data_IF_475700006767
#
_entry.id   IF_475700006767
#
_cell.length_a   1.000
_cell.length_b   1.000
_cell.length_c   1.000
_cell.angle_alpha   90.00
_cell.angle_beta   90.00
_cell.angle_gamma   90.00
#
_symmetry.space_group_name_H-M   'P 1'
#
loop_
_entity.id
_entity.type
_entity.pdbx_description
1 polymer ?
#
# COMPACT_ATOMS: atom_id res chain seq x y z
N UNK A 1 -13.05 8.04 10.14
CA UNK A 1 -12.21 9.91 10.20
C UNK A 1 -13.35 10.12 8.84
N UNK A 2 -13.12 11.21 8.88
CA UNK A 2 -13.69 12.01 7.29
C UNK A 2 -12.28 12.57 6.25
N UNK A 3 -12.44 12.47 5.11
CA UNK A 3 -11.68 12.88 4.47
C UNK A 3 -11.42 14.64 4.48
N UNK A 4 -10.05 15.18 4.78
CA UNK A 4 -9.59 16.73 4.88
C UNK A 4 -9.98 16.93 3.52
N UNK A 5 -10.49 18.20 2.76
CA UNK A 5 -10.45 18.46 1.55
C UNK A 5 -9.15 19.34 1.42
N UNK A 6 -8.56 20.20 2.51
CA UNK A 6 -7.50 20.95 2.75
C UNK A 6 -6.07 20.04 2.16
N UNK A 7 -6.37 18.72 2.68
CA UNK A 7 -5.27 17.59 2.09
C UNK A 7 -4.67 17.64 0.80
N UNK A 8 -6.14 17.79 0.02
CA UNK A 8 -5.42 17.83 -1.29
C UNK A 8 -4.48 19.15 -2.50
N UNK A 9 -4.10 19.66 -1.13
CA UNK A 9 -3.40 21.12 -1.45
C UNK A 9 -2.02 20.57 -1.32
N UNK A 10 -1.58 19.34 -0.13
CA UNK A 10 -0.27 18.70 -0.24
C UNK A 10 -0.32 17.54 -0.91
N UNK A 11 -1.12 16.73 -1.39
CA UNK A 11 -1.15 15.89 -2.33
C UNK A 11 0.03 15.21 -3.43
N UNK A 12 -0.05 14.85 -3.16
CA UNK A 12 1.33 14.27 -4.66
C UNK A 12 0.54 13.07 -5.47
N UNK A 13 0.39 13.50 -6.64
CA UNK A 13 0.46 12.24 -7.94
C UNK A 13 1.79 11.06 -7.47
N UNK A 14 1.80 9.78 -8.06
CA UNK A 14 2.52 8.79 -7.63
C UNK A 14 3.94 8.93 -8.69
N UNK A 15 3.92 10.33 -9.73
CA UNK A 15 4.62 10.89 -10.17
C UNK A 15 5.37 12.23 -9.80
N UNK A 16 4.80 12.67 -9.52
CA UNK A 16 5.37 14.18 -8.80
C UNK A 16 5.74 13.39 -6.81
N UNK A 17 5.23 12.25 -6.91
CA UNK A 17 6.06 11.76 -5.65
C UNK A 17 7.38 11.21 -5.69
N UNK A 18 8.14 10.52 -6.75
CA UNK A 18 8.62 9.78 -7.45
C UNK A 18 10.38 10.32 -7.60
N UNK A 19 9.23 12.07 -8.38
CA UNK A 19 10.52 13.26 -8.70
C UNK A 19 10.59 13.81 -7.10
N UNK A 20 10.09 13.79 -6.31
CA UNK A 20 10.67 14.13 -4.75
C UNK A 20 11.45 13.45 -4.27
N UNK A 21 11.50 11.87 -4.61
CA UNK A 21 11.71 10.94 -3.94
C UNK A 21 13.74 10.97 -3.95
N UNK A 22 13.77 10.76 -2.48
CA UNK A 22 15.58 10.55 -2.63
C UNK A 22 15.90 9.61 -2.53
N UNK A 23 15.29 8.05 -2.45
CA UNK A 23 15.90 6.92 -2.20
C UNK A 23 14.73 6.26 -3.03
N UNK A 24 15.80 4.84 -3.42
CA UNK A 24 14.83 3.52 -4.03
C UNK A 24 14.04 3.52 -5.42
N UNK A 25 14.49 5.22 -5.78
CA UNK A 25 13.04 5.44 -6.85
C UNK A 25 13.46 4.29 -8.33
N UNK A 26 14.62 4.29 -8.55
CA UNK A 26 14.50 2.89 -9.61
C UNK A 26 13.97 1.93 -9.45
N UNK A 27 13.79 0.82 -8.03
CA UNK A 27 13.69 0.15 -7.77
C UNK A 27 12.10 0.61 -7.31
N UNK A 28 11.17 1.27 -7.39
CA UNK A 28 9.79 1.53 -7.59
C UNK A 28 9.28 1.76 -8.73
N UNK A 29 9.62 2.46 -9.34
CA UNK A 29 9.10 2.65 -10.89
C UNK A 29 9.57 1.31 -11.45
N UNK A 30 10.45 0.04 -11.03
CA UNK A 30 10.67 -1.36 -11.51
C UNK A 30 9.26 -2.29 -11.19
N UNK A 31 8.75 -1.78 -9.82
CA UNK A 31 7.38 -2.27 -9.12
C UNK A 31 6.85 -2.20 -9.68
N UNK A 32 6.43 -0.80 -10.31
CA UNK A 32 5.12 -0.49 -10.50
C UNK A 32 5.31 -1.09 -12.26
N UNK A 33 6.40 -1.11 -12.86
CA UNK A 33 6.40 -1.62 -14.12
C UNK A 33 5.49 -2.72 -14.38
N UNK A 34 6.16 -3.97 -13.58
CA UNK A 34 6.19 -5.28 -13.14
C UNK A 34 5.06 -5.84 -12.35
N UNK A 35 4.21 -4.68 -11.60
CA UNK A 35 2.93 -5.45 -10.99
C UNK A 35 1.95 -5.22 -12.29
N UNK A 36 0.84 -6.33 -11.51
CA UNK A 36 0.15 -7.16 -12.73
C UNK A 36 -0.99 -7.58 -11.54
N UNK A 37 -2.14 -7.12 -11.91
CA UNK A 37 -3.40 -7.25 -11.63
C UNK A 37 -3.82 -8.54 -12.16
N UNK A 38 -4.25 -9.68 -11.30
CA UNK A 38 -4.82 -10.67 -11.19
C UNK A 38 -6.10 -11.07 -12.71
N UNK A 39 -6.41 -11.76 -13.39
CA UNK A 39 -7.94 -12.10 -13.59
C UNK A 39 -8.97 -11.46 -13.00
N UNK A 40 -9.05 -12.26 -11.46
CA UNK A 40 -10.07 -12.47 -10.69
C UNK A 40 -10.07 -11.02 -10.09
N UNK A 41 -8.47 -10.29 -9.87
CA UNK A 41 -9.09 -8.92 -8.99
C UNK A 41 -9.91 -7.98 -10.32
N UNK A 42 -8.84 -7.98 -11.19
CA UNK A 42 -9.41 -7.20 -12.55
C UNK A 42 -10.71 -7.55 -12.77
N UNK A 43 -11.72 -8.27 -12.96
CA UNK A 43 -12.77 -8.75 -13.11
C UNK A 43 -13.76 -7.73 -12.22
N UNK A 44 -12.63 -8.04 -10.20
CA UNK A 44 -13.70 -7.14 -9.75
C UNK A 44 -13.80 -5.62 -10.00
N UNK A 45 -12.17 -5.08 -10.01
CA UNK A 45 -12.28 -3.50 -10.47
C UNK A 45 -12.76 -2.98 -11.53
N UNK A 46 -12.69 -4.11 -12.40
CA UNK A 46 -13.34 -3.20 -13.61
C UNK A 46 -15.14 -2.98 -13.63
N UNK A 47 -15.71 -4.23 -13.15
CA UNK A 47 -16.69 -3.89 -12.60
C UNK A 47 -17.39 -2.71 -11.31
N UNK A 48 -16.48 -2.83 -10.69
CA UNK A 48 -16.58 -1.63 -9.81
C UNK A 48 -16.55 -0.43 -10.21
N UNK A 49 -15.55 -0.20 -11.66
CA UNK A 49 -15.00 0.69 -12.51
C UNK A 49 -16.57 1.41 -13.35
N UNK A 50 -17.41 -0.23 -13.55
CA UNK A 50 -18.68 0.09 -14.23
C UNK A 50 -19.71 0.65 -12.92
N UNK A 51 -19.80 0.46 -12.19
CA UNK A 51 -20.84 1.02 -11.07
C UNK A 51 -20.56 2.46 -10.51
N UNK A 52 -19.07 2.74 -10.29
CA UNK A 52 -18.87 4.13 -9.91
C UNK A 52 -18.57 5.42 -10.83
N UNK A 53 -18.65 6.59 -10.28
CA UNK A 53 -17.91 7.26 -11.71
C UNK A 53 -16.31 7.46 -11.28
N UNK A 54 -15.60 7.73 -11.99
CA UNK A 54 -13.93 7.66 -11.86
C UNK A 54 -13.59 8.93 -10.55
N UNK A 55 -12.95 8.24 -9.98
CA UNK A 55 -12.24 9.13 -8.45
C UNK A 55 -13.26 9.09 -7.73
N UNK A 56 -14.30 8.07 -7.81
CA UNK A 56 -15.28 8.03 -6.20
C UNK A 56 -14.53 7.36 -4.93
N UNK A 57 -13.40 6.87 -5.48
CA UNK A 57 -12.91 6.20 -4.20
C UNK A 57 -11.51 7.03 -4.44
N UNK A 58 -11.34 7.52 -2.84
CA UNK A 58 -10.03 8.41 -2.75
C UNK A 58 -9.08 7.55 -2.05
N UNK A 59 -7.85 7.56 -2.59
CA UNK A 59 -6.72 6.34 -1.78
C UNK A 59 -5.69 7.48 -1.06
N UNK A 60 -5.91 7.95 0.15
CA UNK A 60 -4.74 8.72 0.44
C UNK A 60 -3.62 7.48 0.91
N UNK A 61 -2.81 7.79 0.79
CA UNK A 61 -0.84 7.21 1.01
C UNK A 61 -0.28 7.91 1.48
N UNK A 62 0.43 7.31 2.48
CA UNK A 62 1.49 8.04 3.45
C UNK A 62 2.57 6.77 2.91
N UNK A 63 3.45 7.69 2.93
CA UNK A 63 4.72 6.28 2.14
C UNK A 63 6.17 7.47 2.64
N UNK A 64 7.17 6.14 2.63
CA UNK A 64 8.25 7.03 2.35
C UNK A 64 9.18 6.34 1.43
N UNK A 65 9.89 7.30 0.74
CA UNK A 65 11.17 6.22 -0.36
C UNK A 65 12.48 5.15 0.20
N UNK A 66 12.58 5.75 1.45
CA UNK A 66 13.80 4.86 2.35
C UNK A 66 12.62 3.63 2.70
N UNK A 67 11.29 3.49 3.26
CA UNK A 67 10.99 2.33 3.63
C UNK A 67 10.55 0.94 2.90
N UNK A 68 11.00 0.14 3.58
CA UNK A 68 11.32 -1.35 2.86
C UNK A 68 9.37 -1.54 2.54
N UNK A 69 8.90 -1.63 2.92
CA UNK A 69 7.70 -1.68 3.07
C UNK A 69 6.65 -1.05 1.84
N UNK A 70 7.20 0.55 1.87
CA UNK A 70 6.36 1.47 0.92
C UNK A 70 7.15 0.65 -0.69
N UNK A 71 8.08 0.67 -0.47
CA UNK A 71 8.54 0.63 -2.16
C UNK A 71 8.08 -0.89 -2.66
N UNK A 72 8.09 -1.46 -1.79
CA UNK A 72 7.28 -2.97 -2.28
C UNK A 72 5.60 -2.55 -2.50
N UNK A 73 5.01 -1.83 -1.38
CA UNK A 73 3.24 -1.88 -2.08
C UNK A 73 2.87 -0.65 -2.89
N UNK A 74 3.64 0.45 -2.46
CA UNK A 74 2.83 1.54 -3.14
C UNK A 74 2.99 1.81 -4.91
N UNK A 75 4.05 1.20 -5.39
CA UNK A 75 3.73 1.03 -6.60
C UNK A 75 2.58 -0.42 -6.93
N UNK A 76 2.39 -1.12 -6.22
CA UNK A 76 1.02 -2.09 -6.39
C UNK A 76 -0.46 -0.71 -6.55
N UNK A 77 -0.28 0.04 -5.70
CA UNK A 77 -1.48 0.68 -5.41
C UNK A 77 -1.46 1.77 -6.73
N UNK A 78 -0.17 2.49 -6.79
CA UNK A 78 -0.34 3.68 -8.11
C UNK A 78 -0.46 2.51 -9.56
N UNK A 79 -0.08 1.05 -9.23
CA UNK A 79 -0.72 0.54 -10.60
C UNK A 79 -2.25 0.69 -10.33
N UNK A 80 -3.05 0.04 -9.29
CA UNK A 80 -4.66 -0.29 -9.23
C UNK A 80 -4.65 1.11 -10.03
N UNK A 81 -4.19 2.55 -9.38
CA UNK A 81 -5.05 3.45 -9.66
C UNK A 81 -4.80 4.07 -11.14
N UNK A 82 -3.77 3.70 -11.92
CA UNK A 82 -3.78 3.65 -13.06
C UNK A 82 -4.26 2.87 -13.77
N UNK A 83 -5.04 1.61 -13.61
CA UNK A 83 -5.06 0.77 -14.24
C UNK A 83 -6.92 0.97 -14.27
N UNK A 84 -7.31 1.71 -13.12
CA UNK A 84 -8.66 1.32 -12.61
C UNK A 84 -9.56 2.82 -12.23
N UNK A 85 -10.01 3.62 -13.47
CA UNK A 85 -10.15 5.06 -13.00
C UNK A 85 -11.11 6.05 -12.02
N UNK A 86 -11.80 4.37 -10.99
CA UNK A 86 -12.74 4.69 -9.86
C UNK A 86 -11.93 5.17 -8.46
N UNK A 87 -10.45 4.62 -8.89
CA UNK A 87 -9.48 4.97 -7.97
C UNK A 87 -8.86 6.24 -8.35
N UNK A 88 -8.81 7.48 -7.23
CA UNK A 88 -7.76 8.43 -7.23
C UNK A 88 -7.12 8.29 -5.80
N UNK A 89 -5.40 7.81 -6.54
CA UNK A 89 -4.44 8.40 -5.63
C UNK A 89 -3.63 9.19 -4.99
N UNK A 90 -3.81 9.36 -3.61
CA UNK A 90 -3.37 10.73 -3.18
C UNK A 90 -1.93 10.55 -2.51
N UNK A 91 -0.58 10.54 -2.91
CA UNK A 91 0.63 10.09 -1.80
C UNK A 91 1.05 11.70 -1.36
N UNK A 92 1.46 11.08 0.56
CA UNK A 92 1.66 12.34 1.09
C UNK A 92 3.09 11.38 1.40
N UNK A 93 4.40 12.48 1.85
CA UNK A 93 5.52 11.66 2.15
C UNK A 93 5.66 11.75 3.95
N UNK A 94 5.48 10.99 4.55
CA UNK A 94 5.28 10.69 5.57
C UNK A 94 6.15 12.16 6.96
N UNK A 95 7.02 12.37 6.66
CA UNK A 95 7.97 12.94 7.42
C UNK A 95 7.76 14.69 6.94
N UNK A 96 7.08 14.93 6.08
CA UNK A 96 6.44 16.53 5.75
C UNK A 96 4.84 16.59 5.98
N UNK A 97 4.30 15.27 6.89
CA UNK A 97 2.58 15.18 6.61
C UNK A 97 2.13 14.52 7.90
N UNK A 98 3.45 14.79 9.53
CA UNK A 98 3.17 13.87 10.50
C UNK A 98 1.94 14.52 10.76
N UNK A 99 1.41 15.82 11.07
CA UNK A 99 -0.38 16.41 11.03
C UNK A 99 -1.58 15.08 10.32
N UNK A 100 -0.95 14.26 9.44
CA UNK A 100 -2.15 13.72 8.87
C UNK A 100 -1.60 12.40 9.28
N UNK A 101 -0.11 11.96 9.49
CA UNK A 101 0.05 10.64 9.99
C UNK A 101 -0.84 10.50 11.03
N UNK A 102 -0.74 11.38 12.17
CA UNK A 102 -0.59 10.98 13.85
C UNK A 102 -2.47 10.65 13.80
N UNK A 103 -3.08 10.63 12.31
CA UNK A 103 -4.19 10.32 12.69
C UNK A 103 -4.79 8.64 12.42
N UNK A 104 -3.42 7.88 11.94
CA UNK A 104 -3.34 6.31 11.38
C UNK A 104 -2.25 5.64 12.41
N UNK A 105 -1.99 6.33 13.66
CA UNK A 105 -1.09 5.66 14.57
C UNK A 105 -1.57 3.94 15.07
N UNK A 106 -0.65 3.23 14.38
CA UNK A 106 -0.70 1.98 14.46
C UNK A 106 -0.28 1.33 16.10
N UNK A 107 -0.79 1.39 17.38
CA UNK A 107 -0.18 0.74 18.01
C UNK A 107 0.07 1.93 18.80
N UNK A 108 0.08 3.15 18.49
CA UNK A 108 0.64 4.56 18.98
C UNK A 108 2.34 5.01 18.24
N UNK A 109 2.52 4.00 17.38
CA UNK A 109 3.68 4.16 15.87
C UNK A 109 3.07 5.10 14.77
N UNK A 110 4.11 5.52 14.51
CA UNK A 110 4.13 6.03 12.89
C UNK A 110 4.08 4.74 12.00
N UNK A 111 3.40 3.92 11.77
CA UNK A 111 4.05 2.65 11.27
C UNK A 111 3.72 3.41 9.36
N UNK A 112 4.00 3.14 8.45
CA UNK A 112 4.41 3.12 6.93
C UNK A 112 4.47 1.77 6.27
N UNK A 113 3.90 2.18 5.10
CA UNK A 113 2.70 2.26 4.33
C UNK A 113 1.71 2.67 4.89
N UNK A 114 0.33 3.12 4.64
CA UNK A 114 -0.57 3.51 5.09
C UNK A 114 -1.27 3.77 4.20
N UNK A 115 -2.61 3.40 3.45
CA UNK A 115 -3.55 3.34 3.02
C UNK A 115 -4.69 3.48 2.87
N UNK A 116 -5.26 4.69 2.85
CA UNK A 116 -7.25 5.04 3.42
C UNK A 116 -8.12 4.75 2.20
N UNK A 117 -8.95 4.48 2.47
CA UNK A 117 -9.81 4.66 1.34
C UNK A 117 -11.11 4.92 1.60
N UNK A 118 -11.52 5.99 1.04
CA UNK A 118 -12.32 6.86 1.32
C UNK A 118 -13.33 6.82 0.28
N UNK A 119 -14.75 6.45 0.26
CA UNK A 119 -15.78 7.17 -0.52
C UNK A 119 -16.04 8.49 -0.92
N UNK A 120 -17.24 8.87 -1.82
CA UNK A 120 -17.44 9.78 -2.78
C UNK A 120 -17.93 11.29 -1.48
N UNK A 121 -18.06 10.68 -0.16
CA UNK A 121 -18.75 11.39 0.67
C UNK A 121 -17.47 12.13 1.74
N UNK A 122 -16.25 11.44 1.38
CA UNK A 122 -15.17 11.27 2.21
C UNK A 122 -15.22 10.71 3.18
N UNK A 123 -15.96 9.46 3.55
CA UNK A 123 -16.36 8.55 4.85
C UNK A 123 -15.12 7.42 4.53
N UNK A 124 -14.42 6.91 5.52
CA UNK A 124 -13.53 6.14 5.91
C UNK A 124 -14.29 4.42 5.43
N UNK A 125 -13.95 3.56 4.13
CA UNK A 125 -14.16 2.62 3.73
C UNK A 125 -13.16 1.63 4.73
N UNK A 126 -12.15 1.68 4.43
CA UNK A 126 -11.10 1.16 5.84
C UNK A 126 -9.55 1.19 5.01
N UNK A 127 -8.42 0.39 5.74
CA UNK A 127 -7.09 0.57 5.76
C UNK A 127 -6.11 -0.55 5.43
N UNK A 128 -5.54 -0.39 4.59
CA UNK A 128 -4.06 -1.49 4.20
C UNK A 128 -3.14 -0.47 5.38
N UNK A 129 -2.06 -1.33 6.24
CA UNK A 129 -1.45 -0.75 6.78
C UNK A 129 -0.08 -1.77 7.08
N UNK A 130 1.17 -0.86 6.23
CA UNK A 130 2.32 -1.64 6.38
C UNK A 130 2.26 -2.66 5.50
N UNK A 131 1.79 -4.12 5.19
CA UNK A 131 2.17 -4.99 4.19
C UNK A 131 1.44 -5.67 4.29
N UNK A 132 0.87 -6.89 3.70
CA UNK A 132 0.21 -7.92 3.25
C UNK A 132 0.33 -8.76 4.51
N UNK A 133 -0.50 -9.72 5.18
CA UNK A 133 -0.86 -10.95 5.72
C UNK A 133 0.54 -11.19 5.98
N UNK A 134 0.35 -12.18 4.49
CA UNK A 134 1.18 -13.35 4.10
C UNK A 134 3.36 -12.71 4.22
N UNK A 135 3.19 -10.94 4.32
CA UNK A 135 4.61 -10.47 4.11
C UNK A 135 5.03 -10.79 6.01
N UNK A 136 3.81 -10.10 7.01
CA UNK A 136 3.92 -10.23 8.23
C UNK A 136 4.25 -11.61 8.98
N UNK A 137 3.31 -12.59 8.29
CA UNK A 137 3.66 -14.10 8.38
C UNK A 137 5.14 -15.00 7.91
N UNK A 138 5.37 -14.30 6.89
CA UNK A 138 6.97 -14.65 6.46
C UNK A 138 7.84 -13.83 7.61
N UNK A 139 7.81 -12.50 7.91
CA UNK A 139 9.14 -11.94 9.04
C UNK A 139 8.76 -12.46 9.81
N UNK A 140 7.20 -12.94 10.66
CA UNK A 140 7.42 -13.42 12.05
C UNK A 140 7.69 -14.83 11.79
N UNK A 141 7.74 -15.58 11.46
CA UNK A 141 8.53 -17.05 11.14
C UNK A 141 10.05 -17.02 10.90
N UNK A 142 10.45 -15.85 10.07
CA UNK A 142 11.97 -15.36 9.66
C UNK A 142 12.53 -15.17 10.96
N UNK A 143 11.44 -14.24 11.86
CA UNK A 143 12.57 -13.79 13.09
C UNK A 143 12.25 -14.64 14.27
N UNK A 144 11.35 -15.37 14.16
CA UNK A 144 11.54 -16.89 15.26
C UNK A 144 12.29 -17.74 15.20
N UNK A 145 12.75 -18.02 13.62
CA UNK A 145 13.90 -19.23 13.41
C UNK A 145 15.49 -18.15 13.82
N UNK A 146 15.74 -16.99 14.19
CA UNK A 146 16.80 -16.51 13.95
C UNK A 146 16.72 -15.66 15.64
N UNK A 147 15.69 -15.43 16.36
CA UNK A 147 15.65 -15.39 17.79
C UNK A 147 16.54 -15.55 18.89
N UNK A 148 17.42 -16.37 18.95
CA UNK A 148 18.56 -17.33 19.63
C UNK A 148 19.94 -17.20 18.51
N UNK A 149 20.26 -16.76 17.76
CA UNK A 149 21.05 -16.19 17.06
C UNK A 149 22.10 -15.19 18.09
N UNK A 150 23.16 -15.72 18.00
CA UNK A 150 23.94 -13.70 18.13
C UNK A 150 23.32 -12.84 17.52
N UNK A 151 23.88 -11.71 18.14
CA UNK A 151 23.17 -10.73 17.39
C UNK A 151 23.95 -9.72 15.88
N UNK A 152 25.14 -10.14 15.51
CA UNK A 152 25.42 -9.90 14.46
C UNK A 152 25.13 -11.34 13.19
N UNK A 153 25.10 -12.16 13.58
CA UNK A 153 24.31 -13.46 13.00
C UNK A 153 23.16 -13.35 12.77
N UNK A 154 22.57 -12.04 13.69
CA UNK A 154 20.86 -12.21 12.95
C UNK A 154 20.73 -10.62 12.17
N UNK A 155 22.18 -10.06 12.13
CA UNK A 155 22.10 -8.64 11.24
C UNK A 155 22.34 -9.40 10.07
N UNK A 156 23.18 -10.44 9.85
CA UNK A 156 23.42 -11.16 8.56
C UNK A 156 22.06 -11.57 8.02
N UNK A 157 21.59 -12.50 9.17
CA UNK A 157 20.23 -12.97 8.63
C UNK A 157 19.81 -12.35 7.84
N UNK A 158 18.88 -10.91 8.68
CA UNK A 158 18.10 -9.88 8.45
C UNK A 158 18.59 -9.73 6.65
N UNK A 159 19.56 -9.25 6.55
CA UNK A 159 19.59 -9.04 5.02
C UNK A 159 19.57 -10.33 4.16
N UNK A 160 19.60 -11.52 4.81
CA UNK A 160 18.92 -12.89 3.62
C UNK A 160 17.60 -12.11 3.58
N UNK A 161 17.12 -12.12 4.95
CA UNK A 161 15.30 -12.56 4.92
C UNK A 161 14.44 -11.01 4.05
N UNK A 162 15.68 -10.07 4.26
CA UNK A 162 14.83 -9.06 3.37
C UNK A 162 15.18 -8.66 1.50
N UNK A 163 15.87 -10.17 1.33
CA UNK A 163 16.69 -10.10 -0.18
C UNK A 163 15.57 -11.43 -0.43
N UNK A 164 14.89 -12.30 0.42
CA UNK A 164 13.93 -13.04 0.14
C UNK A 164 12.63 -12.97 0.16
N UNK A 165 12.27 -11.52 1.02
CA UNK A 165 11.20 -10.95 0.93
C UNK A 165 10.60 -10.21 -0.46
N UNK A 166 11.71 -9.25 -0.69
CA UNK A 166 11.60 -8.88 -2.06
C UNK A 166 11.47 -9.87 -2.72
N UNK A 167 12.06 -11.19 -3.39
CA UNK A 167 11.34 -12.10 -4.11
C UNK A 167 10.28 -12.62 -3.81
N UNK A 168 9.82 -12.67 -2.43
CA UNK A 168 8.33 -12.91 -2.09
C UNK A 168 7.21 -11.89 -3.13
N UNK A 169 7.74 -10.82 -2.97
CA UNK A 169 6.76 -9.67 -3.70
C UNK A 169 6.59 -9.83 -5.07
N UNK A 170 7.84 -9.96 -5.55
CA UNK A 170 7.93 -10.33 -7.41
C UNK A 170 6.74 -11.35 -7.73
N UNK A 171 6.48 -12.33 -6.83
CA UNK A 171 6.34 -14.06 -7.06
C UNK A 171 4.69 -13.50 -6.57
N UNK A 172 4.47 -13.35 -5.67
CA UNK A 172 3.03 -13.50 -5.22
C UNK A 172 2.62 -12.27 -4.11
N UNK A 173 3.71 -11.51 -2.99
CA UNK A 173 2.90 -10.96 -2.44
C UNK A 173 2.69 -9.50 -3.00
N UNK A 174 2.54 -9.05 -4.20
CA UNK A 174 1.94 -8.07 -4.60
C UNK A 174 0.28 -8.32 -5.05
N UNK A 175 0.42 -9.59 -5.39
CA UNK A 175 -1.19 -9.87 -5.29
C UNK A 175 -2.01 -10.07 -4.25
N UNK A 176 -1.14 -10.98 -2.84
CA UNK A 176 -1.70 -10.22 -1.63
C UNK A 176 -2.20 -8.92 -1.40
N UNK A 177 -1.74 -7.85 -1.77
CA UNK A 177 -1.37 -6.96 -1.42
C UNK A 177 -2.90 -5.95 -2.45
N UNK A 178 -3.11 -6.59 -3.75
CA UNK A 178 -4.42 -6.20 -4.48
C UNK A 178 -5.42 -7.01 -3.86
N UNK A 179 -5.56 -8.22 -3.24
CA UNK A 179 -6.13 -9.28 -2.49
C UNK A 179 -6.91 -8.35 -1.26
N UNK A 180 -6.36 -7.89 -0.80
CA UNK A 180 -5.92 -6.95 0.98
C UNK A 180 -7.18 -5.93 0.21
N UNK A 181 -6.80 -5.25 -0.60
CA UNK A 181 -7.59 -3.88 -0.90
C UNK A 181 -8.60 -4.07 -1.69
N UNK A 182 -8.64 -5.05 -2.33
CA UNK A 182 -9.99 -5.45 -3.15
C UNK A 182 -11.20 -6.05 -1.56
N UNK A 183 -10.53 -6.62 -0.66
CA UNK A 183 -11.51 -7.25 0.50
C UNK A 183 -11.83 -5.86 1.38
N UNK A 184 -11.43 -4.60 1.47
CA UNK A 184 -11.40 -3.75 2.11
C UNK A 184 -12.81 -3.00 1.27
N UNK A 185 -12.59 -2.74 0.00
CA UNK A 185 -13.80 -2.42 -0.68
C UNK A 185 -14.47 -2.72 -0.86
N UNK A 186 -15.01 -4.64 -0.93
CA UNK A 186 -15.46 -5.80 -0.41
C UNK A 186 -17.12 -5.24 0.41
N UNK A 187 -15.89 -4.75 1.51
CA UNK A 187 -16.73 -3.83 3.03
C UNK A 187 -17.93 -3.39 2.87
N UNK A 188 -17.61 -2.42 1.41
CA UNK A 188 -17.93 -0.88 0.91
C UNK A 188 -19.29 -1.78 -0.16
N UNK A 189 -18.49 -2.15 -1.27
CA UNK A 189 -19.33 -2.00 -2.43
C UNK A 189 -19.18 -3.37 -3.02
N UNK A 190 -19.13 -4.47 -2.25
CA UNK A 190 -19.26 -5.59 -2.34
C UNK A 190 -20.55 -6.31 -2.76
N UNK A 191 -20.75 -7.23 -3.54
CA UNK A 191 -22.24 -7.82 -4.37
C UNK A 191 -23.17 -8.28 -3.08
N UNK A 192 -24.23 -7.20 -2.80
CA UNK A 192 -24.77 -7.98 -1.88
C UNK A 192 -25.72 -8.84 -1.96
N UNK A 193 -25.48 -10.21 -1.66
CA UNK A 193 -26.52 -11.18 -1.67
C UNK A 193 -27.83 -11.08 -1.71
N UNK A 194 -28.48 -10.91 -2.48
CA UNK A 194 -29.79 -10.67 -2.39
C UNK A 194 -30.56 -11.70 -2.36
#
# INVERSE_FOLDING_TARGET
MGFDSEWLQRALSFDEYLEKATMNVPTMKENYAEARVSDEAHLYFAWLSSELAPGSIRVLAISESWCGDCIENLPVVAKLASSYPILHLLVFSRDDNLDIMDRYLTGGRRTIPVFVFFDETGREIGRFIERPKAATDFLAKERARHEELPEQQRKRAAYGVRTKLRKLYKTGFRDETIKEIRRILENRYGPQNS
#
